data_IF_976206101586
#
_entry.id   IF_976206101586
#
_cell.length_a   1.000
_cell.length_b   1.000
_cell.length_c   1.000
_cell.angle_alpha   90.00
_cell.angle_beta   90.00
_cell.angle_gamma   90.00
#
_symmetry.space_group_name_H-M   'P 1'
#
loop_
_entity.id
_entity.type
_entity.pdbx_description
1 polymer ?
#
# COMPACT_ATOMS: atom_id res chain seq x y z
N UNK A 1 19.69 -19.22 14.15
CA UNK A 1 20.38 -18.98 12.94
C UNK A 1 20.15 -17.90 12.63
N UNK A 2 20.85 -16.73 13.32
CA UNK A 2 20.90 -15.56 12.87
C UNK A 2 20.90 -15.12 11.55
N UNK A 3 19.82 -14.74 11.08
CA UNK A 3 20.05 -13.76 9.38
C UNK A 3 20.96 -12.73 9.78
N UNK A 4 21.82 -12.33 9.33
CA UNK A 4 22.98 -11.17 9.22
C UNK A 4 22.60 -10.05 8.63
N UNK A 5 21.34 -9.88 7.76
CA UNK A 5 20.84 -8.75 7.23
C UNK A 5 19.79 -8.28 8.41
N UNK A 6 19.20 -9.17 9.23
CA UNK A 6 18.10 -8.60 10.22
C UNK A 6 18.06 -8.70 11.52
N UNK A 7 18.46 -7.47 12.13
CA UNK A 7 17.91 -6.94 13.73
C UNK A 7 17.07 -7.24 14.26
N UNK A 8 16.50 -7.89 15.48
CA UNK A 8 15.56 -7.66 16.20
C UNK A 8 15.53 -6.78 17.29
N UNK A 9 14.89 -5.84 17.50
CA UNK A 9 14.66 -4.90 18.44
C UNK A 9 13.49 -4.77 19.32
N UNK A 10 13.47 -4.32 20.56
CA UNK A 10 12.46 -4.00 20.97
C UNK A 10 12.17 -2.70 20.92
N UNK A 11 10.69 -2.26 20.70
CA UNK A 11 10.81 -0.53 20.05
C UNK A 11 9.56 -0.52 20.31
N UNK A 12 9.25 1.34 20.61
CA UNK A 12 8.03 1.40 21.10
C UNK A 12 7.45 1.66 19.78
N UNK A 13 5.89 0.94 19.74
CA UNK A 13 5.21 1.49 18.26
C UNK A 13 4.22 2.35 18.59
N UNK A 14 3.93 3.91 17.96
CA UNK A 14 3.25 4.74 18.36
C UNK A 14 2.47 5.07 17.19
N UNK A 15 1.47 4.84 17.13
CA UNK A 15 0.29 4.97 15.79
C UNK A 15 0.06 6.42 15.53
N UNK A 16 0.48 6.88 14.24
CA UNK A 16 0.29 8.18 13.60
C UNK A 16 -1.13 8.98 14.20
N UNK A 17 -2.49 7.76 14.18
CA UNK A 17 -3.47 7.98 14.40
C UNK A 17 -4.47 9.00 15.51
N UNK A 18 -3.30 8.41 16.76
CA UNK A 18 -3.05 8.31 18.32
C UNK A 18 -3.39 6.98 18.64
N UNK A 19 -3.50 7.01 20.15
CA UNK A 19 -3.64 5.33 20.21
C UNK A 19 -2.51 5.18 21.52
N UNK A 20 -2.39 4.37 22.41
CA UNK A 20 -1.88 3.98 23.22
C UNK A 20 -0.27 3.37 22.81
N UNK A 21 0.72 3.84 22.89
CA UNK A 21 1.98 3.00 22.84
C UNK A 21 2.00 1.68 22.88
N UNK A 22 2.72 0.80 21.99
CA UNK A 22 3.01 -0.78 22.35
C UNK A 22 4.36 -1.06 22.19
N UNK A 23 4.96 -1.49 22.94
CA UNK A 23 6.30 -1.90 23.28
C UNK A 23 5.90 -3.37 22.40
N UNK A 24 6.85 -3.91 21.40
CA UNK A 24 6.95 -4.77 20.61
C UNK A 24 8.28 -4.61 20.15
N UNK A 25 8.57 -6.28 19.77
CA UNK A 25 9.85 -6.76 18.71
C UNK A 25 9.57 -6.69 17.35
N UNK A 26 10.46 -5.61 17.04
CA UNK A 26 9.88 -5.47 15.49
C UNK A 26 12.02 -5.82 14.85
N UNK A 27 11.27 -6.24 13.44
CA UNK A 27 12.24 -7.10 12.85
C UNK A 27 12.98 -5.66 11.47
N UNK A 28 14.44 -4.83 12.10
CA UNK A 28 15.20 -4.25 10.96
C UNK A 28 16.39 -4.50 9.98
N UNK A 29 15.95 -4.28 9.26
CA UNK A 29 17.04 -4.62 8.01
C UNK A 29 18.04 -3.95 8.38
N UNK A 30 19.44 -4.38 8.49
CA UNK A 30 20.49 -4.41 8.42
C UNK A 30 20.77 -3.36 6.96
N UNK A 31 21.67 -2.51 7.06
CA UNK A 31 22.05 -1.51 5.90
C UNK A 31 22.82 -2.09 5.14
N UNK A 32 22.93 -3.00 4.18
CA UNK A 32 24.19 -3.73 3.36
C UNK A 32 25.41 -2.80 3.14
N UNK A 33 25.05 -1.65 3.47
CA UNK A 33 26.26 -0.69 3.04
C UNK A 33 25.99 0.47 4.07
N UNK A 34 27.70 0.41 5.02
CA UNK A 34 28.11 1.31 5.57
C UNK A 34 28.48 2.63 4.79
N UNK A 35 28.00 3.54 4.22
CA UNK A 35 28.11 4.29 3.19
C UNK A 35 27.80 5.61 4.01
N UNK A 36 28.78 5.78 5.10
CA UNK A 36 28.69 7.28 6.04
C UNK A 36 29.77 7.10 6.15
N UNK A 37 31.37 7.22 4.49
CA UNK A 37 32.07 7.43 4.27
C UNK A 37 31.68 8.65 3.45
N UNK A 38 30.86 9.35 3.30
CA UNK A 38 30.07 10.50 2.15
C UNK A 38 29.09 11.24 2.73
N UNK A 39 29.26 11.72 3.44
CA UNK A 39 28.40 13.27 3.71
C UNK A 39 27.09 12.73 4.59
N UNK A 40 27.44 13.59 6.18
CA UNK A 40 26.31 13.91 7.04
C UNK A 40 24.82 14.26 6.26
N UNK A 41 24.00 12.96 5.46
CA UNK A 41 22.55 13.55 4.88
C UNK A 41 22.10 13.61 5.55
N UNK A 42 21.96 14.74 6.19
CA UNK A 42 20.86 15.37 6.70
C UNK A 42 19.61 15.26 6.50
N UNK A 43 18.63 14.04 6.99
CA UNK A 43 17.58 13.91 6.39
C UNK A 43 16.79 15.40 6.22
N UNK A 44 16.09 15.40 5.07
CA UNK A 44 15.58 16.54 4.36
C UNK A 44 15.06 17.06 5.61
N UNK A 45 15.21 18.04 6.76
CA UNK A 45 14.35 18.68 7.59
C UNK A 45 12.31 19.07 6.93
N UNK A 46 12.00 17.58 6.65
CA UNK A 46 10.59 18.06 6.37
C UNK A 46 10.25 19.45 7.88
N UNK A 47 9.73 20.36 7.25
CA UNK A 47 8.86 21.01 8.51
C UNK A 47 7.76 20.30 8.96
N UNK A 48 7.51 19.73 9.89
CA UNK A 48 6.13 19.06 10.39
C UNK A 48 5.96 20.47 11.61
N UNK A 49 6.37 21.60 11.03
CA UNK A 49 5.65 22.96 11.25
C UNK A 49 3.69 22.51 11.67
N UNK A 50 3.91 22.44 13.04
CA UNK A 50 2.74 22.34 13.27
C UNK A 50 1.52 23.61 12.89
N UNK A 51 1.84 24.21 12.26
CA UNK A 51 1.56 25.68 11.69
C UNK A 51 1.06 25.57 10.52
N UNK A 52 1.78 24.42 9.78
CA UNK A 52 1.34 24.80 7.89
C UNK A 52 -0.26 24.63 7.53
N UNK A 53 -0.84 25.36 7.47
CA UNK A 53 -2.24 25.55 7.07
C UNK A 53 -2.48 24.48 5.69
N UNK A 54 -2.34 23.43 5.49
CA UNK A 54 -2.24 22.80 4.50
C UNK A 54 -3.41 22.26 3.57
N UNK A 55 -3.72 23.45 2.68
CA UNK A 55 -4.84 23.52 1.77
C UNK A 55 -5.53 22.43 1.54
N UNK A 56 -4.75 20.88 1.56
CA UNK A 56 -5.08 20.26 0.47
C UNK A 56 -5.65 19.08 1.91
N UNK A 57 -7.05 19.32 1.75
CA UNK A 57 -8.00 18.56 2.62
C UNK A 57 -8.06 17.47 1.72
N UNK A 58 -7.34 16.30 1.83
CA UNK A 58 -6.90 15.12 1.51
C UNK A 58 -9.09 14.13 2.26
N UNK A 59 -9.29 14.26 1.31
CA UNK A 59 -10.55 13.46 2.06
C UNK A 59 -10.52 11.56 1.78
N UNK A 60 -9.94 11.17 2.67
CA UNK A 60 -9.65 9.58 2.89
C UNK A 60 -11.36 9.04 2.45
N UNK A 61 -11.51 8.59 1.61
CA UNK A 61 -12.69 8.25 1.23
C UNK A 61 -13.08 6.80 1.79
N UNK A 62 -11.92 6.18 2.64
CA UNK A 62 -12.47 4.88 3.36
C UNK A 62 -12.76 4.02 2.26
N UNK A 63 -13.44 2.59 2.53
CA UNK A 63 -13.76 1.69 1.34
C UNK A 63 -14.66 2.21 0.95
N UNK A 64 -15.25 3.57 0.44
CA UNK A 64 -16.03 3.64 -0.20
C UNK A 64 -15.55 3.92 -1.56
N UNK A 65 -14.75 5.01 -1.40
CA UNK A 65 -13.97 4.77 -2.47
C UNK A 65 -13.41 3.65 -3.32
N UNK A 66 -12.97 2.63 -2.92
CA UNK A 66 -13.02 1.48 -2.88
C UNK A 66 -14.04 0.45 -3.69
N UNK A 67 -15.26 0.67 -2.86
CA UNK A 67 -16.39 0.38 -3.57
C UNK A 67 -17.03 0.85 -5.32
N UNK A 68 -16.78 2.32 -4.93
CA UNK A 68 -17.10 3.05 -6.70
C UNK A 68 -15.89 2.13 -7.46
N UNK A 69 -14.63 2.20 -6.88
CA UNK A 69 -13.82 1.39 -8.34
C UNK A 69 -14.17 -0.19 -8.37
N UNK A 70 -14.80 -0.48 -7.29
CA UNK A 70 -14.82 -1.69 -7.98
C UNK A 70 -16.42 -1.96 -8.96
N UNK A 71 -17.26 -0.95 -8.44
CA UNK A 71 -17.88 -0.93 -9.12
C UNK A 71 -17.90 -0.72 -10.90
N UNK A 72 -17.09 0.58 -11.30
CA UNK A 72 -16.57 1.24 -12.22
C UNK A 72 -15.81 -0.26 -12.86
N UNK A 73 -15.01 -1.21 -12.21
CA UNK A 73 -13.86 -2.17 -12.58
C UNK A 73 -14.94 -3.01 -13.26
N UNK A 74 -16.23 -3.49 -12.54
CA UNK A 74 -17.41 -4.73 -13.32
C UNK A 74 -17.98 -4.05 -14.46
N UNK A 75 -18.40 -3.06 -14.96
CA UNK A 75 -18.34 -2.30 -16.08
C UNK A 75 -17.17 -2.32 -17.10
N UNK A 76 -16.23 -2.15 -16.67
CA UNK A 76 -14.87 -2.05 -17.39
C UNK A 76 -15.15 -3.20 -18.14
N UNK A 77 -14.68 -4.60 -17.10
CA UNK A 77 -14.86 -5.85 -17.30
C UNK A 77 -15.82 -6.48 -18.36
N UNK A 78 -16.91 -6.15 -18.11
CA UNK A 78 -18.06 -6.62 -18.63
C UNK A 78 -18.03 -5.82 -20.54
N UNK A 79 -17.87 -4.65 -20.66
CA UNK A 79 -17.26 -4.08 -21.77
C UNK A 79 -16.12 -4.81 -22.50
N UNK A 80 -15.32 -4.76 -22.16
CA UNK A 80 -13.61 -5.33 -22.39
C UNK A 80 -14.00 -6.82 -22.98
N UNK A 81 -15.01 -7.59 -22.20
CA UNK A 81 -15.50 -8.47 -22.63
C UNK A 81 -15.92 -9.08 -23.83
N UNK A 82 -17.16 -8.12 -24.31
CA UNK A 82 -17.81 -8.26 -25.14
C UNK A 82 -16.85 -7.81 -26.44
N UNK A 83 -15.63 -6.80 -26.21
CA UNK A 83 -14.89 -6.78 -27.37
C UNK A 83 -14.04 -7.68 -27.41
N UNK A 84 -13.03 -8.30 -26.40
CA UNK A 84 -12.34 -9.48 -26.43
C UNK A 84 -11.91 -10.49 -25.93
N UNK A 85 -13.11 -10.97 -26.09
CA UNK A 85 -14.03 -12.17 -25.26
C UNK A 85 -12.27 -13.48 -26.39
N UNK A 86 -12.62 -13.38 -27.31
CA UNK A 86 -11.63 -14.58 -28.11
C UNK A 86 -10.16 -14.32 -27.79
N UNK A 87 -9.54 -13.54 -27.64
CA UNK A 87 -8.16 -12.79 -27.40
C UNK A 87 -8.20 -13.29 -25.89
N UNK A 88 -8.92 -12.67 -24.73
CA UNK A 88 -8.68 -13.22 -23.54
C UNK A 88 -8.92 -14.80 -23.46
N UNK A 89 -9.93 -15.40 -24.40
CA UNK A 89 -9.59 -16.92 -24.06
C UNK A 89 -8.59 -17.65 -24.79
N UNK A 90 -7.47 -17.10 -25.98
CA UNK A 90 -6.55 -17.78 -26.73
C UNK A 90 -5.20 -17.46 -25.54
N UNK A 91 -5.15 -16.15 -24.64
CA UNK A 91 -4.53 -16.11 -23.49
C UNK A 91 -4.40 -16.52 -21.90
N UNK A 92 -6.22 -17.16 -22.27
CA UNK A 92 -5.94 -18.21 -21.02
C UNK A 92 -6.28 -16.79 -19.49
N UNK A 93 -5.95 -15.45 -19.77
CA UNK A 93 -6.80 -14.88 -18.72
C UNK A 93 -8.02 -14.56 -18.68
N UNK A 94 -8.70 -15.00 -19.37
CA UNK A 94 -10.57 -14.79 -19.19
C UNK A 94 -10.96 -15.03 -17.64
N UNK A 95 -10.68 -16.55 -17.58
CA UNK A 95 -11.41 -16.94 -16.22
C UNK A 95 -10.82 -15.86 -14.70
N UNK A 96 -9.73 -15.30 -15.25
CA UNK A 96 -8.96 -14.15 -14.00
C UNK A 96 -10.14 -13.12 -13.76
N UNK A 97 -10.53 -12.73 -15.08
CA UNK A 97 -10.52 -11.06 -14.68
C UNK A 97 -12.48 -11.63 -14.45
N UNK A 98 -12.98 -13.03 -15.50
CA UNK A 98 -14.50 -13.15 -14.38
C UNK A 98 -14.72 -13.21 -13.54
N UNK A 99 -14.12 -14.20 -13.02
CA UNK A 99 -13.93 -14.54 -11.44
C UNK A 99 -13.61 -13.14 -10.37
N UNK A 100 -12.73 -12.51 -10.41
CA UNK A 100 -12.43 -11.27 -10.20
C UNK A 100 -13.23 -10.40 -9.87
N UNK A 101 -14.24 -10.06 -11.00
CA UNK A 101 -15.24 -8.97 -10.94
C UNK A 101 -16.67 -9.98 -10.87
N UNK A 102 -16.56 -11.19 -10.43
CA UNK A 102 -17.89 -12.02 -9.54
C UNK A 102 -17.80 -11.88 -8.07
N UNK A 103 -16.60 -11.85 -7.46
CA UNK A 103 -16.30 -12.03 -6.21
C UNK A 103 -16.86 -9.94 -5.72
N UNK A 104 -16.78 -9.44 -6.51
CA UNK A 104 -17.40 -8.06 -6.00
C UNK A 104 -18.45 -7.93 -5.88
N UNK A 105 -19.68 -8.95 -5.72
CA UNK A 105 -20.66 -9.03 -5.44
C UNK A 105 -21.11 -9.43 -4.26
N UNK A 106 -20.79 -10.06 -3.19
CA UNK A 106 -21.06 -11.07 -2.04
C UNK A 106 -20.52 -10.28 -0.75
N UNK A 107 -20.32 -9.07 -0.80
CA UNK A 107 -19.94 -8.23 0.83
C UNK A 107 -20.40 -7.38 1.02
#
# INVERSE_FOLDING_TARGET
MEDPMMDERDEMLVSPLGGIPQQRIAQFLNPIVASNEGTNLKPPSIPFSSESEWTLKVSFHGCNGWMDQQMNRKEWVETMEAIHHPVWKAVEIYREFKISSLWSLDR
#
